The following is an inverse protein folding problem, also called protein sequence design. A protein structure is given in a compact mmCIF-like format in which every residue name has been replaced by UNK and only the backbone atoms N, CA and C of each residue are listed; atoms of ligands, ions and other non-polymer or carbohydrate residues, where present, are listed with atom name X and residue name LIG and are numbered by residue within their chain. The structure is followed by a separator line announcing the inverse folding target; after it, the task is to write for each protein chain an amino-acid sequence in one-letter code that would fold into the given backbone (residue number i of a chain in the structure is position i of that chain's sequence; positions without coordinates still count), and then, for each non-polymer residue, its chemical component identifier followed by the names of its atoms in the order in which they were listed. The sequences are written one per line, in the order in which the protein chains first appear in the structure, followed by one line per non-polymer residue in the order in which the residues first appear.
data_IF_904886981551
#
_entry.id   IF_904886981551
#
_cell.length_a   1.000
_cell.length_b   1.000
_cell.length_c   1.000
_cell.angle_alpha   90.00
_cell.angle_beta   90.00
_cell.angle_gamma   90.00
#
_symmetry.space_group_name_H-M   'P 1'
#
loop_
_entity.id
_entity.type
_entity.pdbx_description
1 polymer ?
#
# COMPACT_ATOMS: atom_id res chain seq x y z
N UNK A 1 2.05 -22.61 -6.58
CA UNK A 1 1.18 -22.51 -5.89
C UNK A 1 -0.20 -21.82 -6.33
N UNK A 2 -1.44 -22.19 -6.12
CA UNK A 2 -2.70 -21.84 -6.50
C UNK A 2 -3.51 -21.76 -5.19
N UNK A 3 -4.66 -20.54 -5.61
CA UNK A 3 -5.77 -19.71 -4.47
C UNK A 3 -7.14 -20.58 -5.68
N UNK A 4 -7.60 -21.96 -4.92
CA UNK A 4 -9.03 -22.00 -5.06
C UNK A 4 -10.39 -21.06 -4.88
N UNK A 5 -10.46 -20.58 -5.99
CA UNK A 5 -11.71 -19.55 -5.65
C UNK A 5 -13.34 -20.06 -5.79
N UNK A 6 -14.47 -19.38 -5.92
CA UNK A 6 -15.61 -19.39 -6.09
C UNK A 6 -15.94 -18.36 -6.13
N UNK A 7 -17.08 -18.15 -7.49
CA UNK A 7 -17.33 -16.78 -7.79
C UNK A 7 -19.14 -17.34 -8.04
N UNK A 8 -19.67 -17.03 -7.40
CA UNK A 8 -21.36 -17.12 -7.25
C UNK A 8 -22.51 -15.93 -8.15
N UNK A 9 -22.91 -16.74 -9.16
CA UNK A 9 -23.63 -15.98 -10.26
C UNK A 9 -25.00 -16.56 -9.82
N UNK A 10 -26.08 -15.95 -10.02
CA UNK A 10 -27.52 -16.36 -9.65
C UNK A 10 -27.75 -17.89 -9.87
N UNK A 11 -27.96 -18.46 -10.47
CA UNK A 11 -28.20 -19.58 -10.47
C UNK A 11 -26.84 -20.74 -10.68
N UNK A 12 -25.23 -20.32 -10.71
CA UNK A 12 -24.32 -21.20 -10.91
C UNK A 12 -23.10 -20.80 -9.92
N UNK A 13 -22.53 -21.57 -9.71
CA UNK A 13 -20.81 -21.22 -9.04
C UNK A 13 -20.04 -21.92 -10.01
N UNK A 14 -19.02 -21.05 -10.50
CA UNK A 14 -18.05 -21.44 -11.28
C UNK A 14 -16.62 -21.34 -9.99
N UNK A 15 -15.63 -22.57 -10.59
CA UNK A 15 -14.74 -23.11 -9.54
C UNK A 15 -13.32 -22.89 -10.48
N UNK A 16 -12.28 -21.62 -10.44
CA UNK A 16 -11.64 -21.45 -10.76
C UNK A 16 -10.10 -21.33 -9.93
N UNK A 17 -9.09 -21.62 -10.20
CA UNK A 17 -7.88 -21.46 -9.49
C UNK A 17 -7.42 -20.39 -10.24
N UNK A 18 -6.30 -19.20 -9.62
CA UNK A 18 -5.75 -18.35 -9.70
C UNK A 18 -4.25 -18.89 -9.01
N UNK A 19 -3.46 -18.31 -9.84
CA UNK A 19 -1.58 -18.36 -9.17
C UNK A 19 -1.07 -17.30 -8.55
N UNK A 20 -0.94 -17.94 -7.02
CA UNK A 20 -0.96 -17.49 -6.05
C UNK A 20 0.48 -16.28 -6.11
N UNK A 21 1.22 -16.61 -6.75
CA UNK A 21 3.09 -15.96 -7.22
C UNK A 21 2.46 -14.86 -8.07
N UNK A 22 1.19 -14.75 -8.91
CA UNK A 22 1.11 -13.48 -9.50
C UNK A 22 0.36 -12.34 -8.79
N UNK A 23 0.48 -12.98 -7.35
CA UNK A 23 -1.07 -11.88 -7.21
C UNK A 23 -0.18 -11.27 -5.77
N UNK A 24 -0.55 -10.24 -5.83
CA UNK A 24 0.22 -8.80 -5.32
C UNK A 24 -0.74 -8.42 -3.81
N UNK A 25 -1.41 -8.82 -3.96
CA UNK A 25 -2.47 -8.57 -2.51
C UNK A 25 -3.74 -9.25 -2.96
N UNK A 26 -4.65 -8.58 -1.61
CA UNK A 26 -6.18 -9.31 -1.75
C UNK A 26 -6.64 -7.77 -0.99
N UNK A 27 -7.96 -7.24 -1.51
CA UNK A 27 -8.88 -6.40 -1.00
C UNK A 27 -9.98 -6.66 -1.68
N UNK A 28 -11.14 -6.62 -0.37
CA UNK A 28 -12.55 -6.42 -0.16
C UNK A 28 -13.24 -4.77 -0.62
N UNK A 29 -12.25 -3.68 -0.91
CA UNK A 29 -12.88 -2.64 -1.63
C UNK A 29 -13.41 -2.52 -2.64
N UNK A 30 -14.32 -2.59 -3.51
CA UNK A 30 -14.94 -2.20 -4.22
C UNK A 30 -15.66 -0.58 -5.12
N UNK A 31 -15.31 -0.11 -5.90
CA UNK A 31 -15.71 1.21 -6.11
C UNK A 31 -16.29 1.18 -7.62
N UNK A 32 -17.62 1.53 -7.55
CA UNK A 32 -18.36 0.96 -8.94
C UNK A 32 -18.57 2.76 -9.57
N UNK A 33 -18.10 2.77 -10.88
CA UNK A 33 -18.28 4.10 -11.66
C UNK A 33 -19.63 3.72 -12.58
N UNK A 34 -20.64 5.43 -12.79
CA UNK A 34 -21.45 5.27 -13.84
C UNK A 34 -21.34 4.73 -14.94
N UNK A 35 -20.36 4.66 -15.46
CA UNK A 35 -19.79 3.96 -16.93
C UNK A 35 -19.68 2.23 -16.91
N UNK A 36 -20.55 1.73 -15.80
CA UNK A 36 -20.36 0.19 -15.81
C UNK A 36 -18.78 -0.13 -15.62
N UNK A 37 -17.82 0.27 -15.27
CA UNK A 37 -16.81 -0.24 -14.85
C UNK A 37 -16.52 -0.08 -13.67
N UNK A 38 -16.36 -1.03 -12.48
CA UNK A 38 -15.60 -1.63 -11.61
C UNK A 38 -14.24 -1.78 -11.41
N UNK A 39 -14.08 -0.65 -10.19
CA UNK A 39 -12.32 -0.43 -10.12
C UNK A 39 -12.63 -1.06 -8.25
N UNK A 40 -10.92 -1.50 -8.15
CA UNK A 40 -11.08 -2.29 -6.86
C UNK A 40 -9.79 -1.74 -6.21
N UNK A 41 -10.17 -0.84 -4.94
CA UNK A 41 -9.41 0.10 -4.17
C UNK A 41 -8.23 -0.62 -3.55
N UNK A 42 -6.70 -1.20 -4.31
CA UNK A 42 -5.81 -1.55 -3.04
C UNK A 42 -4.46 -0.64 -3.44
N UNK A 43 -3.64 -1.02 -1.93
CA UNK A 43 -2.42 0.27 -2.19
C UNK A 43 -3.01 1.85 -2.46
N UNK A 44 -3.80 2.05 -2.29
CA UNK A 44 -4.23 3.64 -3.42
C UNK A 44 -4.33 3.87 -5.05
N UNK A 45 -4.11 2.63 -5.48
CA UNK A 45 -4.61 2.60 -6.81
C UNK A 45 -6.00 1.50 -6.93
N UNK A 46 -6.76 2.54 -8.31
CA UNK A 46 -7.82 1.39 -8.72
C UNK A 46 -7.35 0.77 -9.83
N UNK A 47 -7.14 -0.36 -9.43
CA UNK A 47 -7.29 -1.89 -10.28
C UNK A 47 -8.60 -2.00 -11.12
N UNK A 48 -8.49 -1.89 -12.21
CA UNK A 48 -9.87 -2.11 -13.05
C UNK A 48 -10.37 -3.49 -12.82
N UNK A 49 -11.49 -4.16 -12.22
CA UNK A 49 -11.63 -5.10 -11.46
C UNK A 49 -12.12 -5.82 -13.01
N UNK A 50 -11.45 -7.08 -13.11
CA UNK A 50 -12.11 -8.45 -13.91
C UNK A 50 -13.02 -9.94 -13.02
N UNK A 51 -13.82 -10.38 -14.14
CA UNK A 51 -14.43 -11.35 -13.19
C UNK A 51 -14.22 -12.46 -14.76
N UNK A 52 -15.03 -13.63 -14.13
CA UNK A 52 -15.42 -14.47 -15.31
C UNK A 52 -16.36 -13.70 -16.54
N UNK A 53 -16.38 -14.61 -17.55
CA UNK A 53 -16.91 -13.68 -18.89
C UNK A 53 -18.31 -14.72 -18.80
N UNK A 54 -19.20 -13.74 -18.94
CA UNK A 54 -20.77 -14.33 -18.96
C UNK A 54 -21.87 -14.25 -17.78
N UNK A 55 -21.06 -13.41 -16.99
CA UNK A 55 -22.05 -13.51 -15.62
C UNK A 55 -23.22 -12.66 -15.75
N UNK A 56 -24.32 -12.87 -15.33
CA UNK A 56 -25.71 -12.46 -15.17
C UNK A 56 -25.40 -11.16 -13.76
N UNK A 57 -25.36 -11.87 -13.24
CA UNK A 57 -25.19 -11.01 -11.68
C UNK A 57 -24.59 -11.45 -10.31
N UNK A 58 -23.39 -11.24 -10.54
CA UNK A 58 -22.51 -12.32 -9.91
C UNK A 58 -21.89 -11.43 -8.79
N UNK A 59 -21.92 -12.27 -7.45
CA UNK A 59 -21.65 -11.83 -5.97
C UNK A 59 -20.17 -11.65 -6.06
N UNK A 60 -19.56 -10.79 -6.37
CA UNK A 60 -17.77 -10.74 -5.98
C UNK A 60 -18.13 -9.93 -4.57
N UNK A 61 -16.89 -10.58 -3.68
CA UNK A 61 -17.16 -9.38 -2.21
C UNK A 61 -15.66 -9.64 -2.23
N UNK A 62 -14.13 -9.88 -3.13
CA UNK A 62 -12.63 -10.42 -2.41
C UNK A 62 -12.11 -9.85 -4.40
N UNK A 63 -11.25 -9.22 -3.96
CA UNK A 63 -10.48 -8.99 -5.22
C UNK A 63 -9.10 -9.41 -4.93
N UNK A 64 -8.87 -10.79 -5.61
CA UNK A 64 -7.10 -10.71 -5.80
C UNK A 64 -6.31 -9.76 -6.95
N UNK A 65 -5.50 -9.32 -6.68
CA UNK A 65 -4.88 -8.21 -6.76
C UNK A 65 -3.65 -8.69 -7.83
N UNK A 66 -3.49 -8.28 -9.14
CA UNK A 66 -2.77 -8.77 -9.95
C UNK A 66 -1.87 -7.11 -10.54
N UNK A 67 -0.70 -7.39 -11.44
CA UNK A 67 -0.05 -6.30 -11.59
C UNK A 67 -1.14 -5.12 -12.63
N UNK A 68 -2.10 -5.27 -13.19
CA UNK A 68 -2.42 -4.99 -14.26
C UNK A 68 -3.97 -4.61 -13.75
N UNK A 69 -4.65 -5.65 -12.93
CA UNK A 69 -6.10 -5.60 -12.78
C UNK A 69 -5.90 -6.32 -11.23
N UNK A 70 -7.73 -6.62 -10.95
CA UNK A 70 -8.10 -7.17 -9.90
C UNK A 70 -8.94 -8.12 -10.18
N UNK A 71 -9.09 -9.76 -9.59
CA UNK A 71 -10.19 -10.29 -10.25
C UNK A 71 -10.78 -10.96 -9.10
N UNK A 72 -11.84 -10.23 -9.02
CA UNK A 72 -13.46 -10.51 -8.56
C UNK A 72 -13.63 -11.85 -8.34
N UNK A 73 -13.71 -12.36 -7.16
CA UNK A 73 -14.28 -13.57 -6.88
C UNK A 73 -15.31 -13.52 -5.47
N UNK A 74 -16.15 -14.09 -4.95
CA UNK A 74 -17.22 -14.59 -3.95
C UNK A 74 -16.43 -14.97 -2.83
N UNK A 75 -15.23 -15.80 -3.13
CA UNK A 75 -14.71 -16.60 -1.80
C UNK A 75 -13.92 -17.21 -2.30
N UNK A 76 -12.54 -17.11 -1.38
CA UNK A 76 -11.36 -18.33 -1.43
C UNK A 76 -11.55 -19.20 -0.88
N UNK A 77 -11.46 -20.46 -1.34
CA UNK A 77 -11.96 -22.01 -0.85
C UNK A 77 -10.57 -22.27 0.50
N UNK A 78 -9.59 -22.24 -0.55
CA UNK A 78 -8.36 -23.01 0.24
C UNK A 78 -6.79 -22.50 -0.78
N UNK A 79 -5.70 -22.33 -0.33
CA UNK A 79 -4.33 -22.34 -1.06
C UNK A 79 -3.98 -24.04 -1.24
N UNK A 80 -3.72 -24.68 -2.42
CA UNK A 80 -3.00 -25.72 -3.02
C UNK A 80 -1.80 -25.77 -3.39
N UNK A 81 -1.39 -26.83 -3.29
CA UNK A 81 0.10 -27.01 -4.38
C UNK A 81 -0.53 -28.27 -5.66
N UNK A 82 -1.52 -28.77 -5.82
CA UNK A 82 -1.54 -29.63 -6.36
C UNK A 82 -1.11 -29.33 -7.56
N UNK A 83 -0.82 -30.80 -8.36
CA UNK A 83 0.05 -30.21 -10.08
C UNK A 83 -1.45 -30.35 -11.13
N UNK A 84 -1.30 -29.03 -11.86
CA UNK A 84 -2.43 -28.64 -12.37
C UNK A 84 -2.17 -29.54 -13.82
N UNK A 85 -3.70 -30.35 -14.81
CA UNK A 85 -3.59 -31.08 -15.35
C UNK A 85 -3.47 -29.86 -17.04
N UNK A 86 -2.63 -29.88 -17.76
CA UNK A 86 -2.84 -28.33 -19.00
C UNK A 86 -3.60 -28.95 -19.72
N UNK A 87 -4.39 -27.67 -19.80
CA UNK A 87 -5.65 -27.94 -20.89
C UNK A 87 -4.41 -26.72 -22.05
N UNK A 88 -4.77 -27.40 -23.42
CA UNK A 88 -4.44 -27.07 -24.43
C UNK A 88 -4.86 -26.18 -25.37
N UNK A 89 -4.69 -25.51 -26.26
CA UNK A 89 -6.19 -24.61 -27.00
C UNK A 89 -7.13 -24.10 -26.56
N UNK A 90 -6.59 -23.45 -25.50
CA UNK A 90 -8.00 -22.59 -24.90
C UNK A 90 -7.33 -21.18 -24.81
N UNK A 91 -8.37 -20.28 -24.77
CA UNK A 91 -7.67 -18.77 -24.56
C UNK A 91 -8.21 -18.18 -23.02
N UNK A 92 -9.41 -19.35 -22.26
CA UNK A 92 -9.78 -18.66 -21.41
C UNK A 92 -9.13 -19.46 -20.34
N UNK A 93 -8.37 -20.67 -20.23
CA UNK A 93 -8.30 -21.29 -19.33
C UNK A 93 -6.96 -22.19 -19.57
N UNK A 94 -5.41 -22.08 -18.77
CA UNK A 94 -4.71 -23.05 -18.84
C UNK A 94 -4.27 -24.39 -18.58
N UNK A 95 -5.70 -25.35 -17.72
CA UNK A 95 -5.06 -26.02 -16.94
C UNK A 95 -6.57 -26.18 -16.32
N UNK A 96 -6.27 -27.25 -15.41
CA UNK A 96 -7.53 -27.70 -14.04
C UNK A 96 -6.76 -28.48 -13.05
N UNK A 97 -7.16 -28.02 -11.88
CA UNK A 97 -6.78 -28.45 -10.51
C UNK A 97 -7.97 -29.71 -10.16
N UNK A 98 -7.74 -30.80 -9.85
CA UNK A 98 -8.70 -31.87 -9.11
C UNK A 98 -8.44 -31.59 -7.57
N UNK A 99 -9.59 -31.29 -6.99
CA UNK A 99 -9.29 -30.87 -5.48
C UNK A 99 -10.54 -31.55 -5.06
N UNK A 100 -11.31 -32.40 -4.80
CA UNK A 100 -12.70 -32.90 -4.39
C UNK A 100 -13.87 -32.83 -5.88
N UNK A 101 -13.13 -31.47 -6.17
CA UNK A 101 -13.79 -30.99 -7.55
C UNK A 101 -13.05 -30.46 -8.66
N UNK A 102 -13.79 -30.22 -9.61
CA UNK A 102 -12.68 -29.47 -10.93
C UNK A 102 -12.88 -27.68 -10.78
N UNK A 103 -11.32 -27.02 -10.42
CA UNK A 103 -11.07 -26.27 -10.29
C UNK A 103 -10.26 -25.73 -11.70
N UNK A 104 -11.24 -24.80 -12.80
CA UNK A 104 -9.87 -24.27 -13.90
C UNK A 104 -8.76 -22.72 -13.74
N UNK A 105 -8.18 -23.36 -14.35
CA UNK A 105 -6.82 -22.34 -13.78
C UNK A 105 -6.89 -21.19 -14.91
N UNK A 106 -7.16 -19.87 -14.83
CA UNK A 106 -7.71 -18.79 -15.34
C UNK A 106 -6.12 -18.19 -16.13
N UNK A 107 -6.55 -18.44 -17.50
CA UNK A 107 -5.14 -17.80 -18.58
C UNK A 107 -5.23 -16.42 -18.12
N UNK A 108 -4.47 -15.52 -16.42
CA UNK A 108 -4.24 -14.11 -16.46
C UNK A 108 -3.47 -13.53 -17.65
N UNK A 109 -2.65 -14.04 -18.57
CA UNK A 109 -2.02 -13.36 -19.62
C UNK A 109 -2.61 -13.13 -20.51
N UNK A 110 -4.32 -14.02 -20.58
CA UNK A 110 -4.38 -13.49 -21.83
C UNK A 110 -5.42 -12.02 -21.61
N UNK A 111 -5.91 -11.95 -20.56
CA UNK A 111 -7.08 -11.17 -19.71
C UNK A 111 -6.54 -9.67 -20.40
N UNK A 112 -6.89 -9.11 -21.29
CA UNK A 112 -7.06 -8.01 -21.99
C UNK A 112 -8.02 -6.93 -21.05
N UNK A 113 -7.97 -6.24 -20.39
CA UNK A 113 -8.71 -5.19 -19.42
C UNK A 113 -9.25 -3.92 -20.30
N UNK A 114 -10.15 -3.22 -20.34
CA UNK A 114 -10.49 -1.98 -21.24
C UNK A 114 -9.96 -1.10 -20.73
N UNK A 115 -9.60 -0.78 -19.78
CA UNK A 115 -9.14 0.21 -18.57
C UNK A 115 -7.70 0.01 -17.97
N UNK A 116 -7.19 0.84 -18.11
CA UNK A 116 -6.08 0.97 -16.99
C UNK A 116 -5.90 1.12 -16.20
N UNK A 117 -5.31 0.81 -14.89
CA UNK A 117 -4.84 1.18 -13.67
C UNK A 117 -5.04 2.63 -13.16
N UNK A 118 -5.79 3.08 -12.63
CA UNK A 118 -6.24 4.41 -12.15
C UNK A 118 -5.50 4.36 -10.68
N UNK A 119 -4.70 5.52 -9.93
CA UNK A 119 -4.88 5.95 -9.40
C UNK A 119 -5.92 6.79 -8.58
N UNK A 120 -6.53 6.28 -7.55
CA UNK A 120 -7.61 6.50 -6.84
C UNK A 120 -7.35 7.98 -6.79
N UNK A 121 -7.87 9.28 -7.76
CA UNK A 121 -8.12 10.44 -6.65
C UNK A 121 -9.79 10.66 -6.62
N UNK A 122 -9.99 10.24 -5.46
CA UNK A 122 -11.24 11.37 -4.65
C UNK A 122 -10.28 12.78 -4.09
N UNK A 123 -10.98 13.90 -5.19
CA UNK A 123 -10.64 15.33 -5.36
C UNK A 123 -9.44 15.60 -3.61
N UNK A 124 -8.52 15.38 -3.52
CA UNK A 124 -7.85 16.74 -3.04
C UNK A 124 -6.70 16.63 -3.84
N UNK A 125 -6.34 17.98 -4.34
CA UNK A 125 -5.38 18.34 -5.28
C UNK A 125 -4.47 17.80 -4.81
N UNK A 126 -3.24 17.49 -5.69
CA UNK A 126 -2.02 17.66 -6.10
C UNK A 126 -1.67 16.70 -7.15
N UNK A 127 -0.81 17.05 -8.27
CA UNK A 127 0.45 16.75 -9.70
C UNK A 127 1.09 15.53 -8.36
N UNK A 128 1.45 14.37 -8.64
CA UNK A 128 2.61 13.54 -8.66
C UNK A 128 2.95 12.69 -9.17
N UNK A 129 4.01 13.10 -10.42
CA UNK A 129 5.16 12.50 -10.83
C UNK A 129 6.05 11.59 -9.63
N UNK A 130 5.66 9.91 -9.75
CA UNK A 130 7.04 9.51 -8.87
C UNK A 130 7.14 10.14 -7.88
N UNK A 131 6.41 10.08 -6.68
CA UNK A 131 6.77 10.20 -5.35
C UNK A 131 7.96 9.45 -4.53
N UNK A 132 9.01 9.27 -4.86
CA UNK A 132 10.28 9.29 -3.48
C UNK A 132 9.73 9.98 -2.38
N UNK A 133 8.93 9.92 -1.73
CA UNK A 133 8.62 10.22 -0.27
C UNK A 133 9.95 10.76 0.37
N UNK A 134 10.49 11.84 0.30
CA UNK A 134 11.64 12.14 1.11
C UNK A 134 11.44 12.64 2.64
N UNK A 135 12.65 12.26 3.20
CA UNK A 135 12.30 11.66 4.38
C UNK A 135 13.80 12.45 5.05
N UNK A 136 13.58 13.48 6.17
CA UNK A 136 14.80 14.04 6.61
C UNK A 136 14.97 12.96 8.17
N UNK A 137 16.32 12.26 7.53
CA UNK A 137 16.94 11.80 8.63
C UNK A 137 17.97 12.71 9.88
N UNK A 138 16.82 12.22 10.97
CA UNK A 138 18.11 12.91 12.59
C UNK A 138 19.04 12.06 12.99
N UNK A 139 20.36 11.93 13.09
CA UNK A 139 21.44 11.45 13.48
C UNK A 139 21.18 10.21 13.27
N UNK A 140 21.03 9.63 12.13
CA UNK A 140 20.41 8.46 11.66
C UNK A 140 19.85 7.94 12.79
N UNK A 141 19.18 8.05 13.58
CA UNK A 141 18.52 7.16 14.56
C UNK A 141 17.01 7.84 14.44
N UNK A 142 16.55 8.44 13.87
CA UNK A 142 15.29 8.98 13.33
C UNK A 142 14.97 9.42 12.16
N UNK A 143 13.73 9.23 11.43
CA UNK A 143 13.30 9.78 10.28
C UNK A 143 11.46 10.99 10.46
N UNK A 144 11.74 11.95 10.13
CA UNK A 144 10.47 12.29 9.67
C UNK A 144 10.30 13.06 7.96
N UNK A 145 9.01 12.47 7.82
CA UNK A 145 8.89 12.94 6.41
C UNK A 145 8.38 14.34 6.33
N UNK A 146 9.65 14.50 4.98
CA UNK A 146 9.67 15.93 4.98
C UNK A 146 8.54 17.09 4.79
N UNK A 147 7.39 16.75 3.99
CA UNK A 147 5.72 17.20 3.85
C UNK A 147 5.82 18.02 5.62
N UNK A 148 6.35 17.21 6.39
CA UNK A 148 5.82 17.54 8.02
C UNK A 148 6.58 18.55 8.72
N UNK A 149 8.02 18.68 7.87
CA UNK A 149 8.89 19.71 8.56
C UNK A 149 8.78 21.04 8.42
N UNK A 150 8.15 22.11 9.40
CA UNK A 150 8.07 23.20 8.99
C UNK A 150 9.01 24.17 8.40
N UNK A 151 9.97 23.98 9.43
CA UNK A 151 11.41 24.49 9.43
C UNK A 151 12.56 24.26 9.84
N UNK A 152 13.52 24.18 9.49
CA UNK A 152 14.86 24.25 10.48
C UNK A 152 15.45 25.48 10.87
N UNK A 153 15.98 25.24 12.36
CA UNK A 153 17.05 26.62 13.39
C UNK A 153 17.87 25.89 13.68
N UNK A 154 18.62 26.97 14.05
CA UNK A 154 19.72 26.91 15.09
C UNK A 154 19.41 26.47 15.94
N UNK A 155 20.00 25.48 17.05
CA UNK A 155 20.04 25.19 18.39
C UNK A 155 19.73 27.01 19.61
N UNK A 156 20.65 27.82 19.26
CA UNK A 156 20.69 29.31 19.87
C UNK A 156 18.69 29.86 19.70
N UNK A 157 17.60 29.17 19.15
CA UNK A 157 16.56 30.05 19.13
C UNK A 157 15.78 29.04 19.75
N UNK A 158 16.62 28.13 20.50
CA UNK A 158 16.27 27.54 21.57
C UNK A 158 15.70 28.35 23.00
N UNK A 159 14.80 28.05 23.72
CA UNK A 159 14.72 28.89 24.93
C UNK A 159 14.19 27.70 25.88
N UNK A 160 15.60 27.65 26.65
CA UNK A 160 16.30 26.43 27.30
C UNK A 160 15.09 26.08 28.93
N UNK A 161 14.01 25.28 28.94
CA UNK A 161 13.13 25.15 30.05
C UNK A 161 12.95 23.83 30.25
N UNK A 162 13.96 22.76 30.69
CA UNK A 162 13.86 21.60 30.69
C UNK A 162 12.48 21.19 31.42
N UNK A 163 11.46 20.01 31.00
CA UNK A 163 10.32 19.35 32.03
C UNK A 163 10.34 18.44 31.10
N UNK A 164 10.15 16.95 31.97
CA UNK A 164 10.14 15.52 31.25
C UNK A 164 10.54 15.02 30.49
N UNK A 165 10.32 15.05 29.31
CA UNK A 165 11.47 14.85 27.83
C UNK A 165 11.62 15.69 27.37
N UNK A 166 11.42 17.00 27.59
CA UNK A 166 11.81 18.24 26.54
C UNK A 166 12.50 19.18 27.79
N UNK A 167 13.48 19.63 26.65
CA UNK A 167 14.37 20.52 26.66
C UNK A 167 14.19 21.81 26.88
N UNK A 168 13.68 22.47 26.53
CA UNK A 168 12.41 23.97 26.43
C UNK A 168 11.37 23.91 25.22
N UNK A 169 11.31 25.29 24.76
CA UNK A 169 10.62 25.02 23.43
C UNK A 169 11.25 26.52 22.44
N UNK A 170 10.66 26.39 21.71
CA UNK A 170 10.83 27.48 20.51
C UNK A 170 9.64 28.35 20.31
N UNK A 171 9.65 29.80 19.58
CA UNK A 171 8.29 30.00 19.31
C UNK A 171 8.50 30.22 17.61
N UNK A 172 7.81 29.77 17.43
CA UNK A 172 7.42 30.07 15.28
C UNK A 172 6.15 29.73 15.31
N UNK A 173 5.27 31.06 14.85
CA UNK A 173 4.12 31.23 14.80
C UNK A 173 3.16 30.44 16.23
N UNK A 174 3.73 29.67 16.85
CA UNK A 174 2.73 29.51 18.21
C UNK A 174 4.10 28.51 19.12
N UNK A 175 4.15 28.49 20.48
CA UNK A 175 5.32 27.77 21.17
C UNK A 175 4.83 26.29 20.84
N UNK A 176 5.99 25.52 20.78
CA UNK A 176 6.46 24.57 20.16
C UNK A 176 7.60 23.84 21.09
N UNK A 177 7.10 22.37 22.18
CA UNK A 177 8.16 21.93 22.65
C UNK A 177 9.17 21.13 22.15
N UNK A 178 10.30 21.36 22.86
CA UNK A 178 11.68 20.82 21.83
C UNK A 178 12.21 19.44 22.68
N UNK A 179 12.06 18.53 22.00
CA UNK A 179 12.91 17.10 22.34
C UNK A 179 14.24 17.23 22.09
N UNK A 180 15.55 16.35 22.47
CA UNK A 180 16.34 16.30 22.61
C UNK A 180 16.68 15.01 21.67
N UNK A 181 17.40 14.92 21.14
CA UNK A 181 17.88 13.54 20.39
C UNK A 181 19.33 13.66 20.35
N UNK A 182 20.29 14.42 20.24
CA UNK A 182 21.90 14.74 20.66
C UNK A 182 21.41 16.06 20.71
N UNK A 183 22.92 16.25 21.23
CA UNK A 183 24.03 17.23 21.54
C UNK A 183 23.87 17.99 20.08
N UNK A 184 23.44 19.46 19.63
CA UNK A 184 23.63 19.37 18.13
C UNK A 184 22.94 20.80 17.71
N UNK A 185 23.48 21.39 16.99
CA UNK A 185 23.43 22.94 16.00
C UNK A 185 22.14 23.20 15.51
N UNK A 186 21.25 21.83 15.16
CA UNK A 186 20.12 22.19 14.44
C UNK A 186 18.82 21.84 15.30
N UNK A 187 17.82 22.60 15.36
CA UNK A 187 16.38 22.30 15.25
C UNK A 187 15.68 21.63 14.18
N UNK A 188 14.96 21.01 14.40
CA UNK A 188 14.13 20.33 12.90
C UNK A 188 12.39 20.95 13.54
N UNK A 189 11.28 21.34 13.20
CA UNK A 189 10.23 22.19 13.62
C UNK A 189 9.24 21.09 13.15
N UNK A 190 8.36 20.74 13.29
CA UNK A 190 7.32 20.20 13.19
C UNK A 190 5.87 20.97 13.48
N UNK A 191 4.88 20.44 13.44
CA UNK A 191 3.36 21.10 13.73
C UNK A 191 3.51 21.08 14.77
N UNK A 192 3.84 19.72 15.61
CA UNK A 192 3.12 19.96 17.15
C UNK A 192 4.75 19.57 18.29
N UNK A 193 5.98 19.07 17.33
CA UNK A 193 7.38 19.15 18.08
C UNK A 193 8.26 19.70 17.15
N UNK A 194 9.50 19.76 17.77
CA UNK A 194 11.15 20.01 17.55
C UNK A 194 11.53 19.12 18.18
N UNK A 195 12.51 18.90 16.50
CA UNK A 195 13.63 17.84 17.72
C UNK A 195 15.29 18.56 17.38
N UNK A 196 15.71 18.56 18.33
CA UNK A 196 17.48 19.13 18.80
C UNK A 196 18.00 17.84 18.24
N UNK A 197 19.00 17.87 16.98
CA UNK A 197 20.00 16.90 16.49
C UNK A 197 21.15 17.92 16.15
N UNK A 198 22.52 17.02 15.54
CA UNK A 198 23.33 17.26 15.19
C UNK A 198 23.61 16.73 14.01
N UNK A 199 23.25 16.44 13.09
CA UNK A 199 23.25 15.61 11.81
C UNK A 199 21.90 15.79 11.44
N UNK A 200 21.44 15.98 10.26
CA UNK A 200 20.65 16.36 9.19
C UNK A 200 21.01 15.51 7.67
N UNK A 201 19.96 14.32 7.31
CA UNK A 201 20.65 14.08 5.94
C UNK A 201 18.98 13.75 5.29
N UNK A 202 19.05 14.33 4.12
CA UNK A 202 17.77 14.12 3.17
C UNK A 202 17.79 12.33 2.30
N UNK A 203 16.78 11.95 2.51
CA UNK A 203 16.52 10.15 1.72
C UNK A 203 15.36 10.13 1.09
N UNK A 204 15.77 9.06 0.16
CA UNK A 204 14.26 8.94 -0.20
C UNK A 204 13.75 7.39 -0.06
N UNK A 205 13.19 7.00 0.82
CA UNK A 205 12.72 5.69 1.25
C UNK A 205 11.07 4.96 1.37
N UNK A 206 11.42 3.98 1.66
CA UNK A 206 9.90 2.93 1.73
C UNK A 206 9.85 2.77 2.80
N UNK A 207 8.36 2.75 3.40
CA UNK A 207 8.21 3.37 4.57
C UNK A 207 6.95 1.60 4.74
N UNK A 208 7.41 0.92 6.12
CA UNK A 208 6.83 -0.71 6.71
C UNK A 208 6.15 -0.09 7.21
N UNK A 209 4.39 -0.38 7.86
CA UNK A 209 4.25 -0.23 8.98
C UNK A 209 3.43 -1.57 9.84
N UNK A 210 4.21 -1.47 11.28
CA UNK A 210 3.98 -2.73 11.87
C UNK A 210 3.27 -2.53 13.57
N UNK A 211 2.66 -2.67 13.68
CA UNK A 211 1.78 -2.50 15.16
C UNK A 211 2.24 -1.36 15.67
N UNK A 212 1.43 0.36 15.03
CA UNK A 212 1.10 1.50 16.01
C UNK A 212 2.92 1.91 15.66
N UNK A 213 3.08 2.09 15.34
CA UNK A 213 4.87 2.36 14.47
C UNK A 213 5.15 2.03 12.99
N UNK A 214 5.63 3.38 12.38
CA UNK A 214 6.01 3.62 10.86
C UNK A 214 7.36 3.27 11.15
N UNK A 215 7.89 2.88 10.19
CA UNK A 215 9.10 2.19 9.93
C UNK A 215 9.97 2.68 8.64
N UNK A 216 10.74 3.48 8.37
CA UNK A 216 11.50 3.83 7.01
C UNK A 216 13.01 3.10 7.44
N UNK A 217 12.55 1.61 5.99
CA UNK A 217 14.12 0.90 5.97
C UNK A 217 14.65 1.83 5.02
N UNK A 218 16.11 1.70 5.81
CA UNK A 218 17.30 2.95 5.18
C UNK A 218 18.33 1.32 4.71
N UNK A 219 19.44 1.97 3.73
CA UNK A 219 20.68 0.83 3.45
C UNK A 219 21.48 0.76 5.23
N UNK A 220 21.33 1.97 5.96
CA UNK A 220 22.07 1.77 7.32
C UNK A 220 21.38 1.53 8.35
N UNK A 221 20.22 0.50 8.06
CA UNK A 221 18.92 0.30 9.36
C UNK A 221 17.80 0.74 9.16
N UNK A 222 16.95 0.54 9.87
CA UNK A 222 15.68 0.64 10.51
C UNK A 222 14.91 1.96 11.55
N UNK A 223 14.72 2.79 10.58
CA UNK A 223 14.39 4.50 11.49
C UNK A 223 13.19 4.17 12.29
N UNK A 224 12.58 4.96 13.17
CA UNK A 224 11.62 4.71 13.73
C UNK A 224 11.01 6.40 12.86
N UNK A 225 9.96 6.11 12.38
CA UNK A 225 9.74 7.87 11.40
C UNK A 225 8.31 8.34 12.61
N UNK A 226 8.86 9.63 13.09
CA UNK A 226 8.39 10.71 14.01
C UNK A 226 7.32 11.68 13.34
N UNK A 227 6.40 11.24 13.87
CA UNK A 227 5.02 12.28 13.15
C UNK A 227 5.10 14.01 13.92
#
# INVERSE_FOLDING_TARGET
MFFLCEIEDTNKIYKIALPKEKITGISSKLIKTPDNVSFCLFANKLYPVYSHKNLKKPRLKFFLVFEKFAFGITRIIKETNYSPKKIENNDIYTGVIFDKDEYFIYNIEKISVPHQIRTSTQNNEKKIGKDKKEYLILDEKFAIYKKNVVTILQSKEVIKFPVDKYIGFIEHKKIIPVKKITDGKHVVVTNHNAYQCNKIRLINGKVFESNDMKILKCDFGNLQILE
#
